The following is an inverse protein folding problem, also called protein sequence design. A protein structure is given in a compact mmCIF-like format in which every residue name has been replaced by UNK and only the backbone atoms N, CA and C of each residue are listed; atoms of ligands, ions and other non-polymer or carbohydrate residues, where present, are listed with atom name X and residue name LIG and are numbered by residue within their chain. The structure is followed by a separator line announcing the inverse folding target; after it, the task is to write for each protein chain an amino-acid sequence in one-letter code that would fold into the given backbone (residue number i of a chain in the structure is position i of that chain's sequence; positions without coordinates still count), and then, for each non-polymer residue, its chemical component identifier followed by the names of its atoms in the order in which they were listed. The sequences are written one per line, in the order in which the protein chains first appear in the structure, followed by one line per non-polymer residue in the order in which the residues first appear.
data_IF_835294159683
#
_entry.id   IF_835294159683
#
_cell.length_a   1.000
_cell.length_b   1.000
_cell.length_c   1.000
_cell.angle_alpha   90.00
_cell.angle_beta   90.00
_cell.angle_gamma   90.00
#
_symmetry.space_group_name_H-M   'P 1'
#
loop_
_entity.id
_entity.type
_entity.pdbx_description
1 polymer ?
#
# COMPACT_ATOMS: atom_id res chain seq x y z
N UNK A 1 -0.33 1.70 -0.25
CA UNK A 1 -0.85 1.21 1.11
C UNK A 1 -1.84 1.68 1.97
N UNK A 2 -2.79 0.84 3.20
CA UNK A 2 -3.68 1.65 3.47
C UNK A 2 -3.62 1.18 5.05
N UNK A 3 -3.80 2.23 6.15
CA UNK A 3 -3.74 1.84 7.36
C UNK A 3 -5.28 2.53 7.77
N UNK A 4 -5.91 1.65 8.33
CA UNK A 4 -7.03 1.46 8.79
C UNK A 4 -7.16 1.74 10.83
N UNK A 5 -8.00 2.82 10.67
CA UNK A 5 -7.99 3.29 12.25
C UNK A 5 -9.03 2.62 12.87
N UNK A 6 -8.86 2.65 14.73
CA UNK A 6 -9.68 1.93 15.37
C UNK A 6 -10.58 3.23 15.10
N UNK A 7 -12.12 2.94 15.61
CA UNK A 7 -13.65 3.03 15.50
C UNK A 7 -13.88 4.51 16.36
N UNK A 8 -12.37 4.48 17.47
CA UNK A 8 -12.36 5.59 18.61
C UNK A 8 -11.28 6.60 18.51
N UNK A 9 -10.68 6.13 17.47
CA UNK A 9 -9.20 6.75 16.82
C UNK A 9 -9.34 8.55 17.04
N UNK A 10 -8.56 8.81 17.83
CA UNK A 10 -8.55 10.21 17.84
C UNK A 10 -8.35 11.34 16.57
N UNK A 11 -8.33 12.80 15.92
CA UNK A 11 -7.79 13.09 15.10
C UNK A 11 -6.20 13.10 15.73
N UNK A 12 -6.34 13.46 16.67
CA UNK A 12 -4.56 13.50 17.25
C UNK A 12 -3.80 12.06 16.48
N UNK A 13 -4.47 10.97 17.11
CA UNK A 13 -3.86 10.02 16.60
C UNK A 13 -3.80 9.72 15.20
N UNK A 14 -4.52 10.17 13.91
CA UNK A 14 -4.96 10.46 12.69
C UNK A 14 -3.54 11.37 11.99
N UNK A 15 -3.44 11.95 12.20
CA UNK A 15 -2.53 13.09 12.44
C UNK A 15 -0.88 12.58 12.65
N UNK A 16 -0.78 12.22 14.26
CA UNK A 16 0.39 11.53 14.32
C UNK A 16 1.11 10.37 12.93
N UNK A 17 -0.18 9.74 12.36
CA UNK A 17 0.45 8.58 11.21
C UNK A 17 0.45 9.56 9.96
N UNK A 18 0.16 10.42 9.60
CA UNK A 18 -0.20 11.42 8.47
C UNK A 18 1.03 12.03 8.44
N UNK A 19 1.75 12.14 10.21
CA UNK A 19 3.03 12.84 9.95
C UNK A 19 4.56 12.08 9.99
N UNK A 20 4.15 10.71 10.30
CA UNK A 20 5.08 9.71 10.15
C UNK A 20 5.22 9.96 8.87
N UNK A 21 4.76 9.67 8.04
CA UNK A 21 4.78 9.10 6.56
C UNK A 21 5.33 9.75 5.68
N UNK A 22 4.65 11.20 6.12
CA UNK A 22 5.02 12.63 5.51
C UNK A 22 6.62 12.89 5.77
N UNK A 23 7.31 12.64 7.04
CA UNK A 23 8.24 13.06 7.55
C UNK A 23 9.23 11.43 7.02
N UNK A 24 8.68 10.63 6.67
CA UNK A 24 9.17 9.16 5.59
C UNK A 24 8.97 9.72 4.11
N UNK A 25 8.84 10.99 3.53
CA UNK A 25 8.89 11.21 1.94
C UNK A 25 7.63 10.53 1.54
N UNK A 26 6.60 10.15 2.41
CA UNK A 26 5.18 9.89 1.61
C UNK A 26 4.35 10.57 1.37
N UNK A 27 3.33 10.54 0.66
CA UNK A 27 2.07 11.43 0.67
C UNK A 27 0.98 10.31 1.37
N UNK A 28 -0.17 11.09 2.16
CA UNK A 28 -1.04 10.50 2.71
C UNK A 28 -2.56 11.57 2.62
N UNK A 29 -3.44 10.49 2.75
CA UNK A 29 -4.82 10.45 2.30
C UNK A 29 -5.76 10.08 3.25
N UNK A 30 -6.17 10.85 3.55
CA UNK A 30 -7.40 10.50 4.73
C UNK A 30 -8.84 10.49 4.70
N UNK A 31 -9.29 9.20 4.11
CA UNK A 31 -10.58 9.18 4.41
C UNK A 31 -11.68 8.76 5.60
N UNK A 32 -12.53 9.70 5.98
CA UNK A 32 -13.24 9.82 7.10
C UNK A 32 -14.38 9.53 7.18
N UNK A 33 -14.95 7.83 6.99
CA UNK A 33 -16.31 7.19 6.90
C UNK A 33 -16.92 7.29 8.54
N UNK A 34 -18.07 7.23 8.63
CA UNK A 34 -19.04 7.30 9.36
C UNK A 34 -18.71 5.92 10.62
N UNK A 35 -18.18 4.93 10.23
CA UNK A 35 -17.80 3.85 11.12
C UNK A 35 -16.38 4.05 11.14
N UNK A 36 -15.54 4.37 10.58
CA UNK A 36 -14.07 4.41 10.42
C UNK A 36 -13.16 5.75 9.53
N UNK A 37 -11.92 5.67 10.07
CA UNK A 37 -11.02 6.31 9.20
C UNK A 37 -9.75 5.98 8.60
N UNK A 38 -9.98 5.90 7.36
CA UNK A 38 -8.35 5.60 6.41
C UNK A 38 -7.75 6.35 6.27
N UNK A 39 -6.60 5.90 6.40
CA UNK A 39 -5.13 7.15 5.58
C UNK A 39 -4.41 6.16 4.42
N UNK A 40 -4.97 6.34 3.45
CA UNK A 40 -3.93 5.75 2.07
C UNK A 40 -2.79 6.70 2.44
N UNK A 41 -1.80 5.94 1.96
CA UNK A 41 0.02 5.85 2.12
C UNK A 41 0.39 5.65 0.61
N UNK A 42 0.28 6.83 0.28
CA UNK A 42 1.34 6.80 -1.21
C UNK A 42 2.74 7.13 -1.12
N UNK A 43 3.48 6.48 -2.13
CA UNK A 43 4.96 6.64 -2.11
C UNK A 43 5.74 4.59 -1.82
N UNK A 44 6.71 5.23 -1.59
CA UNK A 44 7.59 3.70 -1.14
C UNK A 44 6.78 2.93 0.30
N UNK A 45 6.39 1.71 -0.86
CA UNK A 45 5.73 0.77 0.09
C UNK A 45 6.79 0.23 1.37
N UNK A 46 7.60 -0.11 0.73
CA UNK A 46 8.94 -0.72 1.30
C UNK A 46 9.46 0.13 2.57
N UNK A 47 9.36 1.03 2.28
CA UNK A 47 9.53 2.12 3.29
C UNK A 47 9.02 2.42 4.65
N UNK A 48 7.78 2.37 3.88
CA UNK A 48 6.73 2.31 4.81
C UNK A 48 6.05 0.98 5.64
N UNK A 49 6.50 0.21 5.26
CA UNK A 49 6.72 -1.36 6.22
C UNK A 49 7.80 -1.35 7.24
N UNK A 50 8.57 -0.78 7.25
CA UNK A 50 9.90 -0.30 8.09
C UNK A 50 9.37 0.81 9.16
N UNK A 51 7.91 1.32 8.76
CA UNK A 51 8.06 2.34 9.61
C UNK A 51 6.73 1.23 11.03
N UNK A 52 7.16 1.82 12.37
CA UNK A 52 6.24 1.07 13.43
C UNK A 52 4.92 1.31 13.45
N UNK A 53 4.04 1.80 12.01
CA UNK A 53 3.02 2.10 11.95
C UNK A 53 1.65 1.17 12.91
N UNK A 54 1.78 -0.33 12.24
CA UNK A 54 1.06 -0.97 12.96
C UNK A 54 0.72 -0.83 14.48
N UNK A 55 1.82 -0.77 15.28
CA UNK A 55 2.04 -0.64 16.69
C UNK A 55 1.68 0.95 16.98
N UNK A 56 1.22 1.66 16.90
CA UNK A 56 0.54 3.27 16.72
C UNK A 56 -0.91 2.92 17.55
N UNK A 57 -0.80 4.61 18.33
CA UNK A 57 -2.00 4.23 18.92
C UNK A 57 -3.10 4.48 18.04
N UNK A 58 -4.41 4.47 18.23
CA UNK A 58 -5.31 4.43 17.64
C UNK A 58 -5.46 3.25 15.87
N UNK A 59 -4.34 2.94 15.29
CA UNK A 59 -4.04 2.11 14.37
C UNK A 59 -4.90 0.54 14.98
N UNK A 60 -5.56 0.25 13.89
CA UNK A 60 -6.40 -1.06 14.46
C UNK A 60 -5.62 -2.26 13.30
N UNK A 61 -4.94 -2.11 11.82
CA UNK A 61 -4.43 -2.84 11.14
C UNK A 61 -3.72 -2.12 9.83
N UNK A 62 -2.61 -2.72 8.85
CA UNK A 62 -2.01 -2.07 8.17
C UNK A 62 -2.11 -2.45 6.91
N UNK A 63 -2.99 -2.74 5.85
CA UNK A 63 -2.93 -3.17 5.15
C UNK A 63 -2.40 -2.79 3.81
N UNK A 64 -1.71 -3.52 2.91
CA UNK A 64 -0.71 -4.13 1.88
C UNK A 64 -2.12 -3.98 0.62
N UNK A 65 -2.02 -2.44 -0.17
CA UNK A 65 -2.60 -2.51 -1.58
C UNK A 65 -1.89 -3.03 -2.78
N UNK A 66 -2.48 -3.96 -3.16
CA UNK A 66 -1.86 -4.33 -4.38
C UNK A 66 -0.77 -5.74 -4.58
N UNK A 67 -0.29 -6.20 -5.66
CA UNK A 67 0.61 -7.58 -5.49
C UNK A 67 2.00 -6.89 -4.91
N UNK A 68 2.85 -7.83 -4.46
CA UNK A 68 3.91 -7.22 -4.36
C UNK A 68 5.10 -7.65 -5.65
N UNK A 69 4.18 -8.16 -6.60
CA UNK A 69 4.98 -8.88 -7.71
C UNK A 69 4.20 -8.29 -9.01
N UNK A 70 4.32 -6.81 -8.72
CA UNK A 70 3.64 -5.80 -10.03
C UNK A 70 4.59 -6.19 -11.00
N UNK A 71 5.61 -6.36 -11.48
CA UNK A 71 6.49 -6.66 -12.63
C UNK A 71 6.06 -7.60 -13.63
N UNK A 72 6.11 -8.95 -12.88
CA UNK A 72 5.62 -9.98 -13.46
C UNK A 72 3.82 -10.56 -13.44
N UNK A 73 2.74 -9.61 -13.01
CA UNK A 73 1.45 -9.66 -12.65
C UNK A 73 0.96 -10.04 -13.70
N UNK A 74 0.09 -10.73 -14.04
CA UNK A 74 -0.99 -10.73 -15.50
C UNK A 74 -1.36 -8.91 -15.85
N UNK A 75 -1.91 -8.72 -14.42
CA UNK A 75 -2.27 -7.47 -14.92
C UNK A 75 -2.10 -6.19 -15.23
N UNK A 76 -0.05 -6.39 -14.99
CA UNK A 76 0.43 -5.13 -15.48
C UNK A 76 0.98 -5.01 -16.93
N UNK A 77 0.53 -5.87 -17.79
CA UNK A 77 0.81 -6.23 -19.13
C UNK A 77 -0.58 -6.49 -20.01
N UNK A 78 -1.04 -6.19 -21.00
CA UNK A 78 -1.89 -6.36 -21.74
C UNK A 78 -2.05 -7.37 -22.46
N UNK A 79 -0.66 -7.87 -23.22
CA UNK A 79 -0.29 -9.57 -23.41
C UNK A 79 0.69 -9.80 -22.67
N UNK A 80 0.73 -11.06 -23.19
CA UNK A 80 1.24 -12.36 -22.76
C UNK A 80 2.87 -12.32 -22.81
N UNK A 81 3.46 -12.65 -22.11
CA UNK A 81 5.04 -12.33 -21.97
C UNK A 81 5.13 -13.90 -23.30
N UNK A 82 6.31 -13.44 -24.00
CA UNK A 82 6.70 -14.63 -24.94
C UNK A 82 8.18 -14.00 -24.90
N UNK A 83 8.35 -15.32 -25.31
CA UNK A 83 10.05 -15.21 -25.00
C UNK A 83 10.35 -16.34 -26.19
N UNK A 84 11.36 -15.78 -27.34
CA UNK A 84 12.18 -16.07 -27.93
C UNK A 84 13.10 -16.92 -27.84
N UNK A 85 13.30 -18.15 -28.53
CA UNK A 85 14.61 -19.32 -27.90
C UNK A 85 14.85 -19.14 -29.70
N UNK A 86 15.81 -18.77 -30.55
CA UNK A 86 15.97 -19.36 -31.88
C UNK A 86 14.73 -18.73 -32.44
N UNK A 87 14.05 -20.56 -33.16
CA UNK A 87 13.21 -20.00 -33.57
C UNK A 87 11.98 -20.15 -33.07
N UNK A 88 12.19 -20.67 -31.91
CA UNK A 88 10.74 -21.13 -31.11
C UNK A 88 10.65 -20.22 -29.69
N UNK A 89 8.97 -19.86 -29.89
CA UNK A 89 8.16 -18.64 -29.45
C UNK A 89 7.96 -19.56 -28.02
N UNK A 90 8.21 -19.53 -26.69
CA UNK A 90 7.37 -19.62 -25.28
C UNK A 90 6.52 -18.94 -24.88
N UNK A 91 5.30 -19.33 -24.86
CA UNK A 91 4.54 -18.47 -24.08
C UNK A 91 3.51 -19.29 -23.03
N UNK A 92 2.36 -18.75 -22.67
CA UNK A 92 1.56 -19.38 -22.47
C UNK A 92 0.17 -20.10 -22.95
N UNK A 93 -0.25 -21.21 -22.80
CA UNK A 93 -1.30 -21.77 -23.88
C UNK A 93 -2.41 -20.41 -23.84
#
# INVERSE_FOLDING_TARGET
MVVVMGAQATDEQVAAVVDLVEEAGGETFVSRGKNRTIVGLLGDTERFMALPIAGMPGVDQVVRVGKPYKLVAAESRTAPHVVQVGNVAIARD
#
